data_IF_156060512062
#
_entry.id   IF_156060512062
#
_cell.length_a   1.000
_cell.length_b   1.000
_cell.length_c   1.000
_cell.angle_alpha   90.00
_cell.angle_beta   90.00
_cell.angle_gamma   90.00
#
_symmetry.space_group_name_H-M   'P 1'
#
loop_
_entity.id
_entity.type
_entity.pdbx_description
1 polymer ?
#
# COMPACT_ATOMS: atom_id res chain seq x y z
N UNK A 1 -3.55 0.19 -22.18
CA UNK A 1 -3.48 -1.19 -21.65
C UNK A 1 -2.69 -0.97 -20.02
N UNK A 2 -1.84 -0.32 -20.47
CA UNK A 2 -0.85 0.26 -19.05
C UNK A 2 -1.43 1.28 -17.96
N UNK A 3 -2.10 1.80 -18.26
CA UNK A 3 -3.23 2.73 -17.05
C UNK A 3 -3.99 2.03 -16.31
N UNK A 4 -5.09 1.24 -17.31
CA UNK A 4 -5.71 0.64 -16.64
C UNK A 4 -5.07 -0.17 -15.99
N UNK A 5 -4.34 -1.12 -16.10
CA UNK A 5 -4.08 -2.39 -15.10
C UNK A 5 -3.32 -1.37 -13.88
N UNK A 6 -2.90 -0.54 -14.07
CA UNK A 6 -2.25 0.56 -13.09
C UNK A 6 -3.27 1.35 -11.78
N UNK A 7 -4.87 1.58 -12.61
CA UNK A 7 -5.62 2.49 -11.76
C UNK A 7 -6.14 0.81 -11.28
N UNK A 8 -6.43 -0.21 -11.62
CA UNK A 8 -6.73 -1.59 -10.93
C UNK A 8 -6.04 -1.81 -9.62
N UNK A 9 -4.38 -2.11 -9.59
CA UNK A 9 -3.53 -2.20 -8.25
C UNK A 9 -3.72 -0.72 -7.77
N UNK A 10 -3.65 0.40 -8.17
CA UNK A 10 -4.19 1.48 -6.72
C UNK A 10 -5.26 1.43 -5.98
N UNK A 11 -6.49 0.80 -7.46
CA UNK A 11 -8.03 0.81 -6.81
C UNK A 11 -7.64 -0.51 -5.24
N UNK A 12 -7.11 -1.10 -5.26
CA UNK A 12 -6.72 -2.54 -4.67
C UNK A 12 -6.22 -1.90 -3.49
N UNK A 13 -4.96 -1.12 -3.52
CA UNK A 13 -4.28 -0.97 -2.81
C UNK A 13 -4.79 0.50 -1.42
N UNK A 14 -5.63 1.43 -2.33
CA UNK A 14 -6.47 1.87 -1.80
C UNK A 14 -7.85 1.55 -0.52
N UNK A 15 -8.18 0.21 -0.98
CA UNK A 15 -9.16 -0.66 -0.43
C UNK A 15 -8.37 -0.89 0.80
N UNK A 16 -7.31 -1.43 0.73
CA UNK A 16 -6.18 -1.92 1.86
C UNK A 16 -5.53 -1.31 2.09
N UNK A 17 -5.53 -0.07 2.31
CA UNK A 17 -4.95 1.31 2.91
C UNK A 17 -5.61 1.38 4.30
N UNK A 18 -6.66 0.95 5.01
CA UNK A 18 -7.03 0.94 6.33
C UNK A 18 -7.90 2.13 6.59
N UNK A 19 -8.56 2.89 5.55
CA UNK A 19 -9.43 3.23 6.09
C UNK A 19 -10.98 2.70 5.71
N UNK A 20 -10.71 2.16 4.40
CA UNK A 20 -12.27 1.50 3.85
C UNK A 20 -12.48 0.02 5.22
N UNK A 21 -11.39 -0.40 5.52
CA UNK A 21 -11.22 -1.91 6.13
C UNK A 21 -10.41 -1.16 7.17
N UNK A 22 -10.59 -1.48 8.40
CA UNK A 22 -9.63 -1.86 9.80
C UNK A 22 -8.62 -2.80 9.42
N UNK A 23 -7.22 -2.72 10.11
CA UNK A 23 -6.08 -3.44 10.03
C UNK A 23 -6.68 -4.84 10.45
N UNK A 24 -7.30 -5.14 11.63
CA UNK A 24 -7.56 -6.38 12.46
C UNK A 24 -9.13 -7.23 11.76
N UNK A 25 -9.63 -6.44 10.34
CA UNK A 25 -11.02 -6.95 9.93
C UNK A 25 -10.71 -7.45 8.35
N UNK A 26 -9.21 -7.40 7.46
CA UNK A 26 -8.48 -7.95 6.96
C UNK A 26 -7.99 -9.61 7.15
N UNK A 27 -8.25 -10.36 6.09
CA UNK A 27 -7.94 -11.53 6.02
C UNK A 27 -6.31 -11.23 6.13
N UNK A 28 -5.84 -12.18 6.83
CA UNK A 28 -4.21 -12.23 7.09
C UNK A 28 -3.16 -12.35 6.14
N UNK A 29 -3.60 -13.24 5.39
CA UNK A 29 -2.84 -13.94 4.14
C UNK A 29 -2.63 -13.04 3.39
N UNK A 30 -3.22 -12.67 2.73
CA UNK A 30 -3.55 -11.83 1.75
C UNK A 30 -3.60 -10.30 1.44
N UNK A 31 -4.41 -9.85 2.60
CA UNK A 31 -5.09 -8.65 2.41
C UNK A 31 -4.44 -7.79 3.47
N UNK A 32 -3.97 -8.38 4.37
CA UNK A 32 -2.84 -7.81 5.90
C UNK A 32 -1.56 -8.21 5.18
N UNK A 33 -1.01 -8.88 5.14
CA UNK A 33 0.33 -9.22 4.35
C UNK A 33 0.22 -9.56 2.77
N UNK A 34 0.62 -8.94 2.06
CA UNK A 34 1.63 -7.63 1.44
C UNK A 34 0.78 -6.70 1.37
N UNK A 35 -0.51 -6.65 1.08
CA UNK A 35 -1.13 -5.38 0.24
C UNK A 35 -1.11 -4.25 1.51
N UNK A 36 -1.49 -4.44 2.85
CA UNK A 36 -1.83 -2.89 3.82
C UNK A 36 -0.61 -2.70 3.83
N UNK A 37 0.24 -3.26 4.07
CA UNK A 37 1.97 -2.88 4.20
C UNK A 37 2.93 -2.18 2.93
N UNK A 38 2.38 -2.58 1.91
CA UNK A 38 3.03 -2.09 0.71
C UNK A 38 2.12 -0.84 0.67
N UNK A 39 1.09 -0.75 0.47
CA UNK A 39 0.09 0.10 0.43
C UNK A 39 0.25 2.07 1.11
N UNK A 40 1.03 2.62 0.39
CA UNK A 40 1.32 3.97 0.59
C UNK A 40 0.56 4.43 1.25
N UNK A 41 -0.85 4.46 0.82
CA UNK A 41 -2.14 5.19 1.40
C UNK A 41 -2.14 4.75 3.34
N UNK A 42 -1.98 3.61 3.80
CA UNK A 42 -1.86 3.00 4.79
C UNK A 42 -0.83 4.50 5.75
N UNK A 43 0.11 4.77 5.34
CA UNK A 43 1.27 5.89 6.33
C UNK A 43 0.32 7.27 5.75
N UNK A 44 0.30 7.53 4.66
CA UNK A 44 -0.78 8.75 4.45
C UNK A 44 -1.65 9.03 5.29
N UNK A 45 -2.65 7.93 5.25
CA UNK A 45 -3.65 8.09 6.52
C UNK A 45 -3.15 8.20 7.61
N UNK A 46 -2.11 7.10 8.33
CA UNK A 46 -1.96 7.46 9.54
C UNK A 46 -1.36 8.60 9.82
N UNK A 47 -0.26 9.48 8.70
CA UNK A 47 -0.02 10.50 9.37
C UNK A 47 -0.67 11.62 9.11
N UNK A 48 -1.88 11.36 8.34
CA UNK A 48 -3.05 12.79 7.87
C UNK A 48 -4.03 12.56 9.73
N UNK A 49 -4.41 11.29 10.23
CA UNK A 49 -4.68 10.82 11.07
C UNK A 49 -4.11 11.52 12.44
N UNK A 50 -2.58 11.13 12.53
CA UNK A 50 -2.14 11.51 13.55
C UNK A 50 -1.95 13.21 13.68
N UNK A 51 -1.93 14.04 12.67
CA UNK A 51 -1.52 14.77 12.18
C UNK A 51 -3.02 16.05 12.57
N UNK A 52 -4.32 15.60 12.55
CA UNK A 52 -5.73 16.12 12.68
C UNK A 52 -6.08 15.77 14.41
N UNK A 53 -5.71 14.48 15.01
CA UNK A 53 -6.37 13.89 16.23
C UNK A 53 -5.34 14.76 17.18
N UNK A 54 -3.87 14.50 16.92
CA UNK A 54 -3.07 14.52 18.13
C UNK A 54 -3.22 16.57 18.83
N UNK A 55 -3.52 16.69 20.04
CA UNK A 55 -3.99 18.23 20.28
C UNK A 55 -5.15 18.32 20.13
N UNK A 56 -6.34 17.76 19.69
CA UNK A 56 -7.82 18.03 20.04
C UNK A 56 -8.67 17.15 20.71
N UNK A 57 -9.39 17.56 21.41
CA UNK A 57 -10.56 16.91 21.99
C UNK A 57 -11.67 17.13 21.70
N UNK A 58 -12.49 15.68 21.47
CA UNK A 58 -14.37 15.70 20.70
C UNK A 58 -14.92 15.13 22.52
N UNK A 59 -16.06 15.99 21.91
CA UNK A 59 -17.32 15.75 23.01
C UNK A 59 -17.67 13.96 22.98
N UNK A 60 -17.14 12.97 23.90
CA UNK A 60 -18.02 11.98 23.97
C UNK A 60 -19.76 11.63 23.13
N UNK A 61 -19.71 10.59 22.59
CA UNK A 61 -21.09 10.44 22.12
C UNK A 61 -21.37 9.21 22.70
N UNK A 62 -20.43 8.59 23.97
CA UNK A 62 -20.86 7.15 24.53
C UNK A 62 -21.51 7.64 25.81
N UNK A 63 -21.41 8.93 26.54
CA UNK A 63 -22.51 9.03 27.62
C UNK A 63 -23.33 10.31 27.62
N UNK A 64 -24.72 9.75 26.56
CA UNK A 64 -25.64 10.80 26.45
C UNK A 64 -25.95 12.12 27.98
N UNK A 65 -25.52 11.61 28.82
CA UNK A 65 -25.18 12.63 29.99
C UNK A 65 -24.00 12.67 30.90
N UNK A 66 -22.98 12.75 30.33
CA UNK A 66 -21.65 13.29 30.70
C UNK A 66 -21.02 14.39 29.59
N UNK A 67 -20.64 15.31 30.05
CA UNK A 67 -19.27 16.17 29.32
C UNK A 67 -18.36 15.59 29.40
N UNK A 68 -17.91 14.37 29.03
CA UNK A 68 -16.66 13.89 28.66
C UNK A 68 -15.92 13.99 27.82
N UNK A 69 -15.10 14.88 27.59
CA UNK A 69 -14.17 15.05 26.56
C UNK A 69 -13.22 14.01 26.52
N UNK A 70 -13.67 13.14 24.92
CA UNK A 70 -12.26 12.19 24.45
C UNK A 70 -11.13 13.00 23.66
N UNK A 71 -10.04 12.36 24.20
CA UNK A 71 -9.01 12.77 23.40
C UNK A 71 -8.67 11.97 22.04
N UNK A 72 -8.55 12.90 21.03
CA UNK A 72 -8.28 12.41 19.65
C UNK A 72 -7.09 11.22 19.56
N UNK A 73 -6.30 11.28 20.52
CA UNK A 73 -5.49 9.78 20.67
C UNK A 73 -6.26 8.98 20.73
N UNK A 74 -7.28 9.07 21.82
CA UNK A 74 -8.14 7.80 22.26
C UNK A 74 -8.81 7.31 20.97
N UNK A 75 -9.28 8.11 20.22
CA UNK A 75 -10.27 7.82 18.71
C UNK A 75 -9.34 7.26 18.11
N UNK A 76 -8.07 7.45 17.70
CA UNK A 76 -7.17 7.10 16.81
C UNK A 76 -6.88 5.59 16.71
N UNK A 77 -6.61 5.39 18.39
CA UNK A 77 -6.13 4.01 18.82
C UNK A 77 -7.59 3.12 18.76
N UNK A 78 -8.44 3.53 19.34
CA UNK A 78 -9.75 2.21 19.54
C UNK A 78 -10.94 2.57 18.21
N UNK A 79 -10.82 3.40 17.62
CA UNK A 79 -11.54 3.72 16.41
C UNK A 79 -10.82 2.87 15.10
N UNK A 80 -9.59 3.83 15.49
CA UNK A 80 -9.00 4.19 13.48
C UNK A 80 -7.53 2.43 13.71
N UNK A 81 -7.78 2.16 14.62
CA UNK A 81 -6.55 1.18 15.33
C UNK A 81 -5.07 1.63 14.42
N UNK A 82 -4.81 2.59 14.41
CA UNK A 82 -3.28 3.49 14.36
C UNK A 82 -1.86 3.03 15.31
N UNK A 83 -1.11 2.60 14.56
CA UNK A 83 -0.10 2.37 15.27
C UNK A 83 0.34 3.42 16.04
N UNK A 84 0.48 3.60 17.69
CA UNK A 84 0.82 4.44 18.55
C UNK A 84 2.45 4.23 18.35
N UNK A 85 3.43 3.41 17.63
CA UNK A 85 4.47 3.37 17.82
C UNK A 85 5.77 4.30 17.29
N UNK A 86 4.75 5.37 16.72
CA UNK A 86 6.00 6.47 15.85
C UNK A 86 5.09 7.30 15.18
N UNK A 87 5.59 8.66 15.29
CA UNK A 87 5.17 9.98 15.50
C UNK A 87 4.80 10.42 14.27
N UNK A 88 4.12 11.20 13.79
CA UNK A 88 3.72 11.68 12.12
C UNK A 88 4.73 11.58 11.11
N UNK A 89 5.57 12.57 11.47
CA UNK A 89 7.05 12.47 11.26
C UNK A 89 7.80 11.24 10.22
N UNK A 90 7.05 10.23 11.11
CA UNK A 90 8.07 8.79 10.70
C UNK A 90 7.48 8.46 9.55
N UNK A 91 6.04 8.41 9.53
CA UNK A 91 4.88 7.67 8.06
C UNK A 91 5.24 8.90 7.12
N UNK A 92 5.62 10.13 7.36
CA UNK A 92 6.22 10.84 6.49
C UNK A 92 7.20 10.47 6.29
N UNK A 93 8.61 10.59 6.62
CA UNK A 93 9.77 9.70 6.05
C UNK A 93 9.58 8.56 5.36
N UNK A 94 8.58 7.71 6.15
CA UNK A 94 8.25 6.20 5.28
C UNK A 94 7.79 6.32 3.73
N UNK A 95 6.94 7.65 3.70
CA UNK A 95 6.06 7.89 2.39
C UNK A 95 7.43 8.34 1.48
N UNK A 96 8.38 9.17 2.07
CA UNK A 96 9.18 9.70 0.94
C UNK A 96 10.24 8.42 0.78
N UNK A 97 10.73 7.67 1.45
CA UNK A 97 11.61 6.39 1.09
C UNK A 97 10.75 5.67 0.49
N UNK A 98 9.36 5.30 0.31
CA UNK A 98 8.92 4.56 -0.28
C UNK A 98 8.56 5.29 -2.16
N UNK A 99 8.58 6.68 -2.17
CA UNK A 99 8.66 6.95 -3.39
C UNK A 99 9.99 7.05 -4.16
N UNK A 100 11.28 7.32 -2.97
CA UNK A 100 12.54 6.58 -3.78
C UNK A 100 12.47 4.91 -3.83
N UNK A 101 11.93 4.49 -3.22
CA UNK A 101 12.56 2.81 -3.41
C UNK A 101 11.55 2.34 -4.90
N UNK A 102 10.17 2.82 -5.09
CA UNK A 102 9.28 2.57 -6.28
C UNK A 102 10.03 3.49 -7.71
N UNK A 103 10.87 4.15 -6.99
CA UNK A 103 11.29 4.82 -7.97
C UNK A 103 12.62 4.04 -9.21
N UNK A 104 13.59 3.61 -7.97
CA UNK A 104 13.91 2.54 -7.91
C UNK A 104 14.33 1.34 -8.92
N UNK A 105 12.77 0.40 -8.06
CA UNK A 105 12.35 -0.50 -8.47
C UNK A 105 11.85 -0.58 -9.66
N UNK A 106 11.18 0.44 -10.52
CA UNK A 106 10.55 1.05 -11.70
C UNK A 106 12.09 0.87 -12.90
N UNK A 107 13.07 1.29 -11.98
CA UNK A 107 14.16 1.20 -13.24
C UNK A 107 14.89 -0.24 -13.29
N UNK A 108 15.18 -0.86 -12.07
CA UNK A 108 15.24 -2.04 -12.14
C UNK A 108 14.43 -2.99 -12.71
N UNK A 109 13.43 -2.67 -12.73
CA UNK A 109 12.45 -3.50 -14.05
C UNK A 109 12.44 -2.99 -15.41
N UNK A 110 13.02 -1.79 -15.39
CA UNK A 110 13.07 -1.29 -17.03
C UNK A 110 14.12 -2.31 -17.69
N UNK A 111 15.54 -1.91 -16.99
CA UNK A 111 16.69 -2.51 -17.32
C UNK A 111 16.76 -3.94 -17.53
N UNK A 112 16.39 -4.53 -16.22
CA UNK A 112 16.18 -6.11 -16.55
C UNK A 112 15.23 -6.43 -17.85
N UNK A 113 14.02 -5.80 -17.71
CA UNK A 113 13.27 -6.28 -18.90
C UNK A 113 14.17 -5.43 -20.56
N UNK A 114 14.62 -4.84 -20.31
CA UNK A 114 15.69 -4.67 -21.84
C UNK A 114 16.70 -5.52 -21.99
N UNK A 115 17.00 -6.36 -20.90
CA UNK A 115 18.31 -7.51 -21.20
C UNK A 115 17.29 -8.42 -21.42
N UNK A 116 15.89 -8.90 -20.75
CA UNK A 116 15.51 -10.02 -20.85
C UNK A 116 14.33 -10.03 -22.41
N UNK A 117 14.24 -9.50 -23.09
CA UNK A 117 12.78 -9.09 -23.72
C UNK A 117 14.27 -9.94 -25.12
N UNK A 118 15.43 -9.48 -25.63
CA UNK A 118 16.17 -10.18 -26.75
C UNK A 118 15.94 -11.93 -26.43
N UNK A 119 16.24 -11.90 -24.66
CA UNK A 119 16.77 -13.70 -24.21
C UNK A 119 15.52 -13.92 -24.72
N UNK A 120 14.33 -13.46 -24.62
CA UNK A 120 12.47 -13.96 -24.44
C UNK A 120 12.73 -14.62 -26.11
N UNK A 121 12.59 -13.16 -26.94
CA UNK A 121 12.78 -13.65 -28.74
C UNK A 121 13.82 -14.36 -29.01
N UNK A 122 14.95 -14.66 -28.52
CA UNK A 122 15.85 -15.71 -28.96
C UNK A 122 15.18 -17.08 -28.59
N UNK A 123 14.73 -17.20 -27.58
CA UNK A 123 14.16 -18.62 -26.77
C UNK A 123 12.99 -19.14 -27.60
N UNK A 124 12.04 -17.79 -27.91
CA UNK A 124 10.56 -18.32 -29.21
C UNK A 124 11.60 -18.45 -30.47
N UNK A 125 12.21 -17.91 -31.03
CA UNK A 125 12.91 -17.98 -32.48
C UNK A 125 13.45 -19.74 -32.07
N UNK A 126 13.80 -19.86 -31.20
CA UNK A 126 14.57 -21.27 -30.82
C UNK A 126 13.34 -22.41 -30.76
N UNK A 127 12.45 -22.05 -30.46
CA UNK A 127 11.33 -22.70 -30.33
C UNK A 127 10.61 -23.35 -31.40
N UNK A 128 10.59 -22.01 -32.19
CA UNK A 128 9.83 -21.88 -33.75
C UNK A 128 11.05 -23.53 -34.41
N UNK A 129 12.17 -22.79 -34.62
CA UNK A 129 12.87 -23.74 -35.60
C UNK A 129 12.98 -24.91 -35.40
N UNK A 130 12.42 -26.04 -33.84
CA UNK A 130 13.08 -27.06 -33.41
C UNK A 130 11.44 -27.29 -34.09
N UNK A 131 10.16 -26.72 -34.08
CA UNK A 131 8.85 -27.76 -34.52
C UNK A 131 9.30 -27.31 -35.86
N UNK A 132 9.93 -26.99 -36.78
CA UNK A 132 9.97 -26.31 -38.07
C UNK A 132 10.77 -28.08 -38.77
N UNK A 133 12.30 -28.13 -37.89
CA UNK A 133 12.72 -29.54 -38.19
C UNK A 133 12.74 -30.92 -37.61
N UNK A 134 11.27 -30.93 -37.00
CA UNK A 134 10.57 -32.23 -36.48
C UNK A 134 10.15 -32.74 -37.47
N UNK A 135 9.23 -32.18 -38.62
CA UNK A 135 8.29 -32.46 -39.74
C UNK A 135 8.36 -32.53 -40.48
N UNK A 136 9.99 -33.10 -41.03
CA UNK A 136 10.45 -33.48 -42.31
C UNK A 136 11.23 -34.90 -42.12
#
# INVERSE_FOLDING_TARGET
MGIITGAGVQGVMLLGGGFFRLPDDLPDVFWRYPLYYISFHKYAFQGLFKNEFIGLEFPSSEKRHSHTMISGVKILKNTWQVEDSYSKWIDLAILLGMVVLYRLLFLIIVKTSEKIRPLIRALMRRSQKQVVQVDY
#
